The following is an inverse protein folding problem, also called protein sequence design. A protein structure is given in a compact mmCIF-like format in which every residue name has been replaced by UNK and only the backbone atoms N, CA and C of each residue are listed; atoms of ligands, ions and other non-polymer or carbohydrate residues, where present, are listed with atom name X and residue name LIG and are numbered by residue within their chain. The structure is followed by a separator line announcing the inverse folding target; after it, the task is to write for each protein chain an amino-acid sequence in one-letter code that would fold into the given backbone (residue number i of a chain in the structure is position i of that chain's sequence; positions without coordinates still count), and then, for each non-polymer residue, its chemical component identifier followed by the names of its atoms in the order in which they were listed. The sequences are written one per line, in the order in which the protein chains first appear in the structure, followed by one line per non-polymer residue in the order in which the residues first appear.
data_IF_947473006289
#
_entry.id   IF_947473006289
#
_cell.length_a   1.000
_cell.length_b   1.000
_cell.length_c   1.000
_cell.angle_alpha   90.00
_cell.angle_beta   90.00
_cell.angle_gamma   90.00
#
_symmetry.space_group_name_H-M   'P 1'
#
loop_
_entity.id
_entity.type
_entity.pdbx_description
1 polymer ?
#
# COMPACT_ATOMS: atom_id res chain seq x y z
N UNK A 1 21.69 44.39 -38.28
CA UNK A 1 22.12 43.24 -38.60
C UNK A 1 21.06 42.57 -38.01
N UNK A 2 19.56 42.31 -38.23
CA UNK A 2 18.87 42.59 -39.05
C UNK A 2 17.50 43.24 -38.20
N UNK A 3 17.01 44.38 -39.15
CA UNK A 3 15.42 44.89 -38.69
C UNK A 3 14.80 43.65 -39.01
N UNK A 4 13.46 44.14 -37.83
CA UNK A 4 12.29 43.39 -37.61
C UNK A 4 11.16 43.82 -39.25
N UNK A 5 11.42 42.54 -39.70
CA UNK A 5 10.32 42.63 -40.62
C UNK A 5 8.73 42.37 -40.09
N UNK A 6 7.71 43.40 -39.55
CA UNK A 6 6.77 43.28 -39.47
C UNK A 6 5.66 44.77 -39.35
N UNK A 7 4.83 44.60 -40.26
CA UNK A 7 4.35 46.25 -40.03
C UNK A 7 2.97 46.41 -38.65
N UNK A 8 3.68 47.60 -38.03
CA UNK A 8 2.85 47.73 -36.91
C UNK A 8 1.27 48.56 -37.83
N UNK A 9 0.46 47.34 -37.92
CA UNK A 9 -0.98 47.76 -37.75
C UNK A 9 -1.60 48.54 -36.85
N UNK A 10 -1.48 49.69 -36.99
CA UNK A 10 -2.46 50.82 -35.66
C UNK A 10 -4.11 50.50 -36.16
N UNK A 11 -4.16 49.03 -35.88
CA UNK A 11 -5.79 49.22 -35.38
C UNK A 11 -6.13 48.97 -34.09
N UNK A 12 -7.22 49.88 -33.53
CA UNK A 12 -7.41 49.91 -32.22
C UNK A 12 -8.66 48.96 -32.12
N UNK A 13 -7.58 47.44 -31.59
CA UNK A 13 -8.89 46.81 -31.22
C UNK A 13 -9.20 47.26 -30.02
N UNK A 14 -11.18 47.56 -30.57
CA UNK A 14 -12.11 47.76 -29.47
C UNK A 14 -11.45 46.40 -28.48
N UNK A 15 -10.93 46.47 -27.58
CA UNK A 15 -11.06 45.34 -26.27
C UNK A 15 -12.70 45.07 -25.63
N UNK A 16 -13.52 44.49 -26.30
CA UNK A 16 -15.10 44.76 -26.06
C UNK A 16 -14.95 43.93 -24.78
N UNK A 17 -16.31 44.15 -24.08
CA UNK A 17 -16.35 44.32 -22.44
C UNK A 17 -16.17 42.56 -22.45
N UNK A 18 -16.77 41.50 -22.97
CA UNK A 18 -16.42 40.14 -23.07
C UNK A 18 -15.01 39.83 -22.23
N UNK A 19 -13.72 40.53 -22.60
CA UNK A 19 -12.39 40.42 -21.79
C UNK A 19 -12.66 40.18 -20.77
N UNK A 20 -13.07 41.85 -19.52
CA UNK A 20 -13.32 41.94 -18.53
C UNK A 20 -14.64 40.95 -18.06
N UNK A 21 -15.71 39.97 -18.71
CA UNK A 21 -16.37 39.61 -18.05
C UNK A 21 -15.85 37.69 -17.97
N UNK A 22 -14.74 37.61 -18.96
CA UNK A 22 -13.84 36.38 -19.04
C UNK A 22 -13.01 36.49 -17.85
N UNK A 23 -12.42 37.61 -17.43
CA UNK A 23 -11.39 37.55 -15.51
C UNK A 23 -12.29 37.80 -14.95
N UNK A 24 -13.73 38.43 -15.07
CA UNK A 24 -14.49 38.60 -13.42
C UNK A 24 -15.05 37.24 -13.69
N UNK A 25 -15.45 36.60 -14.71
CA UNK A 25 -16.06 34.97 -14.22
C UNK A 25 -15.03 33.82 -13.51
N UNK A 26 -13.41 34.53 -13.87
CA UNK A 26 -12.65 33.47 -13.19
C UNK A 26 -12.19 33.70 -11.78
N UNK A 27 -12.42 34.84 -11.26
CA UNK A 27 -12.22 35.68 -10.24
C UNK A 27 -12.88 34.90 -9.00
N UNK A 28 -14.38 34.84 -8.99
CA UNK A 28 -15.41 34.02 -8.18
C UNK A 28 -15.59 32.61 -8.07
N UNK A 29 -14.57 31.74 -8.70
CA UNK A 29 -14.73 30.18 -8.33
C UNK A 29 -14.03 30.11 -7.19
N UNK A 30 -14.58 30.49 -6.15
CA UNK A 30 -13.69 29.50 -4.93
C UNK A 30 -13.33 28.44 -4.98
N UNK A 31 -11.98 28.66 -5.62
CA UNK A 31 -11.19 27.34 -5.53
C UNK A 31 -11.00 27.23 -4.46
N UNK A 32 -12.03 27.15 -3.27
CA UNK A 32 -12.18 26.54 -1.93
C UNK A 32 -12.14 25.10 -2.53
N UNK A 33 -11.07 24.04 -2.36
CA UNK A 33 -10.79 22.97 -2.28
C UNK A 33 -11.77 22.39 -1.42
N UNK A 34 -13.32 21.98 -1.39
CA UNK A 34 -14.12 22.08 0.15
C UNK A 34 -13.08 20.94 0.58
N UNK A 35 -13.34 21.87 1.94
CA UNK A 35 -12.20 20.63 2.87
C UNK A 35 -12.97 19.04 3.09
N UNK A 36 -13.06 18.35 2.44
CA UNK A 36 -13.62 17.50 2.52
C UNK A 36 -13.10 15.53 2.94
N UNK A 37 -12.25 16.24 4.03
CA UNK A 37 -11.59 14.82 4.65
C UNK A 37 -13.03 15.12 6.25
N UNK A 38 -13.95 13.91 5.37
CA UNK A 38 -15.23 14.12 6.08
C UNK A 38 -15.29 12.57 6.68
N UNK A 39 -15.90 12.01 7.60
CA UNK A 39 -16.17 10.90 8.37
C UNK A 39 -17.06 9.93 7.54
N UNK A 40 -17.63 10.55 6.50
CA UNK A 40 -18.99 9.95 5.59
C UNK A 40 -18.35 9.55 4.08
N UNK A 41 -16.93 9.60 4.27
CA UNK A 41 -16.32 9.02 3.02
C UNK A 41 -16.40 7.25 3.03
N UNK A 42 -16.69 7.05 1.69
CA UNK A 42 -17.03 5.13 1.84
C UNK A 42 -16.12 4.06 2.34
N UNK A 43 -14.63 4.52 2.33
CA UNK A 43 -13.92 3.80 2.91
C UNK A 43 -13.62 3.85 4.41
N UNK A 44 -14.52 4.72 4.75
CA UNK A 44 -14.34 5.10 6.56
C UNK A 44 -15.34 4.58 6.78
N UNK A 45 -16.32 4.02 6.47
CA UNK A 45 -17.72 3.43 6.87
C UNK A 45 -17.46 2.34 6.98
N UNK A 46 -18.33 1.80 8.07
CA UNK A 46 -18.61 0.33 8.80
C UNK A 46 -18.56 -0.60 7.62
N UNK A 47 -18.11 -1.46 7.16
CA UNK A 47 -18.11 -2.25 6.25
C UNK A 47 -19.17 -3.35 6.63
N UNK A 48 -20.40 -3.32 5.84
CA UNK A 48 -21.66 -4.01 5.94
C UNK A 48 -21.57 -5.27 4.95
N UNK A 49 -22.25 -6.30 5.74
CA UNK A 49 -22.36 -7.76 4.76
C UNK A 49 -22.58 -7.32 3.40
N UNK A 50 -22.72 -7.14 2.11
CA UNK A 50 -23.84 -7.17 1.44
C UNK A 50 -24.38 -8.43 0.80
N UNK A 51 -25.90 -8.24 0.21
CA UNK A 51 -26.20 -8.96 -0.03
C UNK A 51 -26.14 -9.90 -1.22
N UNK A 52 -25.97 -11.09 -1.41
CA UNK A 52 -25.27 -11.88 -2.62
C UNK A 52 -26.15 -11.38 -3.96
N UNK A 53 -25.84 -11.42 -4.77
CA UNK A 53 -26.37 -10.62 -5.79
C UNK A 53 -27.00 -12.17 -6.90
N UNK A 54 -28.19 -12.35 -7.54
CA UNK A 54 -28.77 -13.36 -8.02
C UNK A 54 -27.86 -13.18 -9.36
N UNK A 55 -28.07 -14.24 -10.06
CA UNK A 55 -27.21 -14.55 -11.24
C UNK A 55 -27.62 -15.80 -12.21
N UNK A 56 -27.90 -15.48 -13.19
CA UNK A 56 -28.94 -16.31 -14.25
C UNK A 56 -27.62 -17.84 -14.50
N UNK A 57 -26.61 -17.57 -14.94
CA UNK A 57 -25.81 -19.05 -14.49
C UNK A 57 -25.54 -19.38 -13.53
N UNK A 58 -26.40 -20.05 -12.60
CA UNK A 58 -26.13 -20.46 -11.20
C UNK A 58 -25.42 -22.18 -11.29
N UNK A 59 -24.91 -23.00 -12.53
CA UNK A 59 -24.50 -23.89 -12.30
C UNK A 59 -22.39 -23.21 -12.42
N UNK A 60 -22.43 -22.31 -12.89
CA UNK A 60 -21.05 -21.80 -12.69
C UNK A 60 -20.59 -21.38 -11.63
N UNK A 61 -21.00 -21.08 -10.41
CA UNK A 61 -21.20 -20.53 -9.35
C UNK A 61 -20.66 -21.54 -8.32
N UNK A 62 -19.32 -21.17 -7.84
CA UNK A 62 -18.67 -22.44 -6.89
C UNK A 62 -19.25 -22.19 -5.24
N UNK A 63 -18.86 -20.83 -5.09
CA UNK A 63 -18.45 -19.78 -3.86
C UNK A 63 -19.49 -18.91 -4.43
N UNK A 64 -19.96 -17.75 -3.26
CA UNK A 64 -20.54 -16.56 -2.97
C UNK A 64 -19.66 -15.57 -3.68
N UNK A 65 -18.61 -15.55 -3.56
CA UNK A 65 -17.57 -14.52 -4.68
C UNK A 65 -18.03 -14.41 -5.74
N UNK A 66 -18.29 -15.52 -6.30
CA UNK A 66 -18.56 -15.84 -8.11
C UNK A 66 -19.99 -15.76 -8.17
N UNK A 67 -20.67 -15.34 -7.48
CA UNK A 67 -21.90 -14.47 -7.87
C UNK A 67 -21.65 -12.90 -8.00
N UNK A 68 -20.64 -12.56 -7.25
CA UNK A 68 -20.40 -10.48 -7.71
C UNK A 68 -19.97 -11.03 -8.89
N UNK A 69 -18.65 -11.78 -9.11
CA UNK A 69 -17.83 -11.85 -10.35
C UNK A 69 -18.94 -11.84 -11.76
N UNK A 70 -19.94 -13.06 -11.45
CA UNK A 70 -21.00 -13.40 -12.64
C UNK A 70 -21.54 -12.12 -12.89
N UNK A 71 -22.11 -11.52 -11.73
CA UNK A 71 -23.37 -10.55 -12.32
C UNK A 71 -22.92 -9.54 -12.26
N UNK A 72 -21.45 -8.90 -12.45
CA UNK A 72 -20.64 -8.20 -13.55
C UNK A 72 -20.70 -8.79 -14.71
N UNK A 73 -20.27 -9.56 -15.05
CA UNK A 73 -19.93 -10.26 -16.47
C UNK A 73 -21.23 -10.29 -17.00
N UNK A 74 -22.22 -11.01 -16.52
CA UNK A 74 -23.72 -10.88 -16.98
C UNK A 74 -24.55 -9.83 -17.28
N UNK A 75 -24.04 -8.57 -16.34
CA UNK A 75 -24.71 -7.22 -16.92
C UNK A 75 -24.05 -6.57 -17.78
N UNK A 76 -22.38 -6.50 -18.19
CA UNK A 76 -21.49 -5.92 -19.02
C UNK A 76 -22.25 -7.01 -20.35
N UNK A 77 -23.02 -8.43 -20.62
CA UNK A 77 -22.88 -9.57 -21.57
C UNK A 77 -21.75 -10.46 -21.54
N UNK A 78 -20.69 -10.23 -20.92
CA UNK A 78 -19.75 -10.95 -20.91
C UNK A 78 -20.08 -12.71 -20.04
N UNK A 79 -19.19 -13.64 -21.04
CA UNK A 79 -19.00 -14.98 -20.53
C UNK A 79 -17.67 -15.12 -19.59
N UNK A 80 -17.41 -15.50 -18.68
CA UNK A 80 -16.61 -16.15 -18.51
C UNK A 80 -15.57 -17.09 -18.88
N UNK A 81 -14.05 -16.65 -18.84
CA UNK A 81 -13.26 -17.17 -19.60
C UNK A 81 -13.38 -18.76 -19.32
N UNK A 82 -12.35 -19.43 -20.06
CA UNK A 82 -12.70 -20.96 -19.97
C UNK A 82 -11.06 -21.36 -19.01
N UNK A 83 -11.83 -22.45 -18.09
CA UNK A 83 -10.51 -22.56 -16.89
C UNK A 83 -9.58 -22.68 -17.70
N UNK A 84 -8.24 -22.68 -17.02
CA UNK A 84 -6.78 -22.67 -17.19
C UNK A 84 -6.70 -24.38 -17.52
N UNK A 85 -5.98 -24.90 -18.40
CA UNK A 85 -5.37 -26.48 -18.65
C UNK A 85 -4.89 -26.58 -17.22
N UNK A 86 -4.24 -28.10 -16.83
CA UNK A 86 -4.19 -28.46 -15.59
C UNK A 86 -2.69 -28.17 -16.08
N UNK A 87 -1.29 -27.92 -16.56
CA UNK A 87 -0.43 -27.49 -16.75
C UNK A 87 -0.47 -26.30 -16.28
N UNK A 88 -0.82 -25.30 -16.93
CA UNK A 88 -1.06 -24.18 -16.49
C UNK A 88 -1.27 -23.20 -15.50
N UNK A 89 -2.42 -24.37 -14.97
CA UNK A 89 -3.03 -23.70 -13.25
C UNK A 89 -1.64 -24.66 -12.46
N UNK A 90 -1.22 -25.50 -12.52
CA UNK A 90 -0.28 -25.76 -11.52
C UNK A 90 1.08 -25.09 -11.44
N UNK A 91 1.11 -24.72 -12.59
CA UNK A 91 2.52 -23.81 -12.98
C UNK A 91 2.29 -22.39 -11.97
N UNK A 92 1.34 -22.27 -12.27
CA UNK A 92 0.59 -20.64 -11.69
C UNK A 92 -0.12 -20.57 -9.88
N UNK A 93 -0.26 -21.73 -9.47
CA UNK A 93 -0.60 -22.37 -7.95
C UNK A 93 1.07 -22.13 -7.54
N UNK A 94 2.12 -22.77 -8.06
CA UNK A 94 3.47 -22.69 -7.35
C UNK A 94 3.78 -21.63 -7.47
N UNK A 95 4.30 -20.96 -8.42
CA UNK A 95 5.00 -19.65 -8.39
C UNK A 95 4.17 -18.72 -7.77
N UNK A 96 2.58 -18.62 -7.62
CA UNK A 96 2.39 -17.26 -7.24
C UNK A 96 2.42 -18.15 -5.27
N UNK A 97 2.34 -19.18 -4.87
CA UNK A 97 1.92 -19.30 -3.31
C UNK A 97 3.06 -19.88 -2.66
N UNK A 98 4.31 -20.24 -3.36
CA UNK A 98 5.55 -20.98 -3.14
C UNK A 98 6.90 -20.24 -3.73
N UNK A 99 6.61 -19.76 -4.76
CA UNK A 99 7.85 -18.82 -5.55
C UNK A 99 8.41 -19.68 -6.53
N UNK A 100 8.67 -21.43 -6.64
CA UNK A 100 9.35 -22.56 -7.51
C UNK A 100 8.48 -22.90 -8.09
N UNK A 101 9.25 -23.30 -9.45
CA UNK A 101 8.36 -24.43 -10.56
C UNK A 101 7.93 -25.57 -9.58
N UNK A 102 6.46 -26.27 -10.16
CA UNK A 102 6.63 -27.60 -9.92
C UNK A 102 7.16 -28.68 -10.61
N UNK A 103 7.37 -29.79 -10.22
CA UNK A 103 8.04 -31.02 -10.12
C UNK A 103 7.37 -31.62 -12.04
N UNK A 104 7.66 -31.95 -12.54
CA UNK A 104 6.97 -32.60 -14.05
C UNK A 104 6.33 -33.52 -13.28
N UNK A 105 4.79 -33.42 -14.02
CA UNK A 105 3.64 -34.04 -13.89
C UNK A 105 2.75 -34.05 -12.58
N UNK A 106 3.35 -33.14 -12.00
CA UNK A 106 2.54 -32.67 -10.72
C UNK A 106 0.99 -32.50 -10.78
N UNK A 107 -0.18 -32.64 -9.76
CA UNK A 107 -0.84 -31.69 -9.85
C UNK A 107 -1.29 -30.69 -8.87
N UNK A 108 -2.46 -29.87 -9.52
CA UNK A 108 -2.59 -28.37 -8.13
C UNK A 108 -2.79 -29.07 -7.06
N UNK A 109 -2.43 -29.01 -6.03
CA UNK A 109 -2.08 -29.67 -4.44
C UNK A 109 -2.34 -28.65 -3.75
N UNK A 110 -3.34 -27.43 -3.69
CA UNK A 110 -3.29 -26.60 -2.85
C UNK A 110 -3.07 -26.38 -1.54
N UNK A 111 -3.35 -27.22 -1.08
CA UNK A 111 -3.32 -27.69 0.39
C UNK A 111 -1.95 -27.77 1.10
N UNK A 112 -1.61 -28.58 -0.13
CA UNK A 112 -0.15 -29.31 0.40
C UNK A 112 1.06 -28.12 0.09
N UNK A 113 0.12 -26.94 -0.59
CA UNK A 113 1.40 -25.73 -1.16
C UNK A 113 1.35 -24.61 -0.39
N UNK A 114 0.14 -24.83 0.41
CA UNK A 114 -0.25 -23.71 1.65
C UNK A 114 0.55 -23.84 2.88
N UNK A 115 0.75 -25.44 3.46
CA UNK A 115 1.11 -26.25 4.02
C UNK A 115 2.97 -26.23 4.14
N UNK A 116 3.31 -25.46 2.57
CA UNK A 116 5.05 -26.10 2.60
C UNK A 116 5.89 -24.43 3.04
N UNK A 117 6.37 -25.04 4.10
CA UNK A 117 7.15 -23.71 4.43
C UNK A 117 7.96 -22.82 3.59
N UNK A 118 8.13 -22.98 2.12
CA UNK A 118 8.20 -21.95 1.07
C UNK A 118 7.06 -20.85 0.95
N UNK A 119 5.53 -21.46 1.36
CA UNK A 119 4.54 -20.10 1.25
C UNK A 119 4.86 -19.48 2.09
N UNK A 120 5.29 -18.99 3.67
CA UNK A 120 5.74 -18.22 4.45
C UNK A 120 6.89 -17.44 3.75
N UNK A 121 7.99 -18.16 3.31
CA UNK A 121 9.20 -17.37 2.66
C UNK A 121 8.82 -16.63 1.37
N UNK A 122 8.13 -16.71 0.33
CA UNK A 122 7.41 -16.27 -0.63
C UNK A 122 6.53 -14.96 -0.01
N UNK A 123 5.60 -15.12 0.56
CA UNK A 123 4.93 -14.03 1.16
C UNK A 123 5.47 -13.36 2.01
N UNK A 124 6.36 -13.63 2.83
CA UNK A 124 6.90 -12.86 3.84
C UNK A 124 7.63 -11.76 3.12
N UNK A 125 8.49 -12.08 1.48
CA UNK A 125 9.17 -11.20 0.95
C UNK A 125 8.10 -9.73 0.66
N UNK A 126 6.66 -10.33 0.12
CA UNK A 126 5.64 -9.16 0.12
C UNK A 126 5.87 -7.70 1.22
N UNK A 127 5.60 -8.85 2.51
CA UNK A 127 5.21 -8.19 3.38
C UNK A 127 7.04 -7.53 4.11
N UNK A 128 8.17 -7.92 3.74
CA UNK A 128 9.31 -7.36 4.26
C UNK A 128 9.30 -5.90 3.41
N UNK A 129 8.78 -5.79 2.18
CA UNK A 129 8.83 -4.35 1.09
C UNK A 129 7.73 -3.48 1.62
N UNK A 130 7.16 -3.86 2.47
CA UNK A 130 5.78 -2.75 3.24
C UNK A 130 6.92 -2.63 4.11
N UNK A 131 7.26 -3.31 5.28
CA UNK A 131 8.10 -3.01 6.34
C UNK A 131 9.03 -2.48 5.93
N UNK A 132 9.83 -2.22 4.72
CA UNK A 132 10.71 -1.47 4.46
C UNK A 132 12.33 -1.89 5.22
N UNK A 133 12.04 -3.59 5.08
CA UNK A 133 13.22 -4.31 5.83
C UNK A 133 14.29 -4.46 5.00
N UNK A 134 15.78 -3.94 5.08
CA UNK A 134 17.09 -4.27 4.68
C UNK A 134 17.92 -4.94 5.91
N UNK A 135 18.98 -5.21 5.70
CA UNK A 135 20.06 -6.01 6.43
C UNK A 135 21.36 -4.93 6.52
N UNK A 136 20.56 -3.86 6.34
CA UNK A 136 22.02 -2.64 6.77
C UNK A 136 21.42 -1.35 7.17
N UNK A 137 21.67 -0.26 7.18
CA UNK A 137 20.69 0.52 7.70
C UNK A 137 20.67 1.89 6.46
N UNK A 138 20.58 1.42 5.50
CA UNK A 138 19.68 2.07 4.37
C UNK A 138 19.91 3.48 3.94
N UNK A 139 20.94 3.86 4.84
CA UNK A 139 21.39 5.86 5.29
C UNK A 139 23.00 5.47 5.10
N UNK A 140 23.23 6.82 4.65
CA UNK A 140 24.98 7.37 4.27
C UNK A 140 25.83 6.61 4.38
N UNK A 141 26.21 5.98 5.44
CA UNK A 141 27.17 5.06 6.14
C UNK A 141 26.96 3.52 5.78
N UNK A 142 25.36 3.39 6.06
CA UNK A 142 25.09 2.16 5.10
C UNK A 142 25.87 0.94 5.90
N UNK A 143 25.62 1.15 7.44
CA UNK A 143 26.19 -0.25 8.21
C UNK A 143 25.58 -1.33 8.20
N UNK A 144 25.99 -2.59 8.12
CA UNK A 144 25.32 -3.62 8.08
C UNK A 144 24.49 -3.72 9.86
N UNK A 145 22.62 -4.72 9.96
CA UNK A 145 22.41 -4.85 10.84
C UNK A 145 22.30 -6.47 11.08
N UNK A 146 23.83 -7.23 12.10
CA UNK A 146 23.72 -8.31 12.19
C UNK A 146 22.49 -8.99 12.82
N UNK A 147 21.30 -8.49 13.34
CA UNK A 147 20.63 -9.06 13.71
C UNK A 147 18.98 -9.22 13.49
N UNK A 148 18.98 -7.99 11.78
CA UNK A 148 17.96 -8.26 11.24
C UNK A 148 17.15 -9.03 10.81
N UNK A 149 17.99 -10.10 10.19
CA UNK A 149 17.53 -11.87 10.10
C UNK A 149 16.31 -12.41 11.38
N UNK A 150 16.09 -11.98 12.37
CA UNK A 150 15.17 -12.46 13.07
C UNK A 150 13.83 -11.64 13.12
N UNK A 151 13.94 -10.47 12.54
CA UNK A 151 12.57 -9.87 11.92
C UNK A 151 11.68 -10.91 10.87
N UNK A 152 12.76 -10.57 9.90
CA UNK A 152 12.45 -11.46 8.64
C UNK A 152 12.28 -13.25 9.04
N UNK A 153 12.33 -13.60 9.30
CA UNK A 153 12.31 -15.09 10.02
C UNK A 153 10.96 -15.48 11.12
N UNK A 154 10.49 -14.19 11.71
CA UNK A 154 9.64 -13.93 12.81
C UNK A 154 8.39 -13.71 11.99
N UNK A 155 8.37 -13.03 10.43
CA UNK A 155 7.04 -12.75 9.35
C UNK A 155 7.30 -14.16 8.71
N UNK A 156 8.10 -14.86 8.63
CA UNK A 156 8.44 -16.15 7.69
C UNK A 156 7.18 -17.00 8.60
N UNK A 157 7.42 -17.25 9.84
CA UNK A 157 6.98 -17.64 10.75
C UNK A 157 5.69 -17.82 11.14
N UNK A 158 4.80 -16.47 11.19
CA UNK A 158 3.92 -15.70 11.60
C UNK A 158 3.20 -16.28 10.58
N UNK A 159 3.63 -16.20 9.23
CA UNK A 159 2.77 -17.01 7.98
C UNK A 159 2.32 -17.38 7.58
N UNK A 160 3.45 -18.78 7.88
CA UNK A 160 3.44 -20.43 8.26
C UNK A 160 2.22 -20.96 9.28
N UNK A 161 2.46 -20.18 10.26
CA UNK A 161 1.70 -20.25 11.09
C UNK A 161 0.10 -20.25 11.44
N UNK A 162 -0.25 -19.35 10.00
CA UNK A 162 -1.50 -19.07 9.64
C UNK A 162 -2.05 -18.04 10.98
N UNK A 163 -1.00 -16.98 11.50
CA UNK A 163 -1.47 -16.21 12.79
C UNK A 163 -2.28 -15.03 12.28
N UNK A 164 -3.82 -14.96 12.99
CA UNK A 164 -4.80 -14.39 13.06
C UNK A 164 -4.20 -12.76 12.56
N UNK A 165 -4.35 -11.75 11.07
CA UNK A 165 -3.98 -10.53 10.91
C UNK A 165 -3.95 -9.82 12.63
N UNK A 166 -5.42 -9.65 12.40
CA UNK A 166 -5.30 -8.66 13.98
C UNK A 166 -4.45 -9.26 15.01
N UNK A 167 -3.90 -10.29 15.24
CA UNK A 167 -2.69 -10.53 16.21
C UNK A 167 -1.28 -10.00 15.32
N UNK A 168 -1.09 -10.62 14.08
CA UNK A 168 0.37 -10.45 13.60
C UNK A 168 0.27 -8.76 13.49
N UNK A 169 -0.69 -7.53 13.11
CA UNK A 169 -0.53 -6.30 13.11
C UNK A 169 -0.35 -6.07 14.71
N UNK A 170 -1.14 -6.29 15.83
CA UNK A 170 -0.67 -5.44 17.16
C UNK A 170 0.88 -6.37 17.72
N UNK A 171 1.44 -7.25 17.06
CA UNK A 171 2.85 -7.56 17.77
C UNK A 171 3.56 -6.45 16.59
N UNK A 172 3.39 -6.22 15.93
CA UNK A 172 4.35 -5.26 14.99
C UNK A 172 4.33 -4.14 15.67
N UNK A 173 3.19 -3.63 16.59
CA UNK A 173 2.68 -2.28 16.88
C UNK A 173 3.53 -1.93 17.96
N UNK A 174 3.32 -3.04 19.13
CA UNK A 174 3.51 -3.09 20.28
C UNK A 174 3.84 -4.26 20.87
N UNK A 175 4.27 -5.33 20.32
CA UNK A 175 4.46 -6.67 20.85
C UNK A 175 5.05 -6.63 22.57
N UNK A 176 5.86 -5.60 21.83
CA UNK A 176 6.90 -5.52 23.57
C UNK A 176 6.10 -4.74 24.48
N UNK A 177 4.92 -3.83 24.34
CA UNK A 177 4.17 -3.94 25.24
C UNK A 177 3.10 -4.87 26.15
N UNK A 178 2.52 -5.23 24.84
CA UNK A 178 1.05 -6.50 25.38
C UNK A 178 1.58 -7.82 25.57
N UNK A 179 3.08 -8.51 25.26
CA UNK A 179 3.52 -9.08 26.09
C UNK A 179 5.24 -9.30 25.82
N UNK A 180 5.48 -8.41 26.81
CA UNK A 180 6.79 -8.59 27.54
C UNK A 180 7.75 -9.28 27.55
N UNK A 181 7.46 -10.67 27.94
CA UNK A 181 7.99 -11.85 28.24
C UNK A 181 8.25 -12.78 27.02
N UNK A 182 7.19 -12.69 25.95
CA UNK A 182 7.75 -13.37 25.15
C UNK A 182 8.60 -13.03 23.48
N UNK A 183 10.01 -13.19 23.59
CA UNK A 183 10.69 -12.98 22.41
C UNK A 183 10.21 -12.38 21.35
N UNK A 184 9.49 -13.59 20.59
CA UNK A 184 8.58 -13.41 19.49
C UNK A 184 7.47 -11.87 19.68
N UNK A 185 6.83 -11.72 20.24
CA UNK A 185 5.78 -10.32 20.75
C UNK A 185 6.96 -9.30 20.54
N UNK A 186 8.58 -9.54 20.99
CA UNK A 186 9.37 -8.43 20.83
C UNK A 186 10.36 -8.45 19.68
N UNK A 187 10.57 -9.35 19.04
CA UNK A 187 10.94 -9.56 17.46
C UNK A 187 10.42 -8.99 16.67
N UNK A 188 8.46 -8.91 16.63
CA UNK A 188 7.66 -8.42 15.90
C UNK A 188 7.89 -7.15 15.89
N UNK A 189 8.14 -5.99 17.23
CA UNK A 189 8.12 -4.69 16.65
C UNK A 189 9.53 -4.32 16.11
N UNK A 190 10.25 -5.11 15.86
CA UNK A 190 10.97 -5.05 15.02
C UNK A 190 10.34 -4.10 13.30
N UNK A 191 9.68 -4.60 12.98
CA UNK A 191 8.69 -3.47 12.30
C UNK A 191 8.91 -2.21 11.92
N UNK A 192 8.81 -1.92 13.55
CA UNK A 192 8.81 -0.17 13.78
C UNK A 192 10.30 0.19 13.25
N UNK A 193 11.24 -0.20 13.38
CA UNK A 193 13.35 -0.37 13.17
C UNK A 193 13.05 -0.63 11.88
N UNK A 194 12.58 -1.75 11.06
CA UNK A 194 12.73 -1.88 9.56
C UNK A 194 13.87 -0.82 8.48
N UNK A 195 12.95 0.67 8.88
CA UNK A 195 13.90 1.27 7.72
C UNK A 195 14.82 2.10 8.03
N UNK A 196 14.52 2.82 6.97
CA UNK A 196 16.50 3.50 6.97
C UNK A 196 16.83 4.12 8.78
N UNK A 197 17.89 3.78 9.17
CA UNK A 197 18.22 4.47 10.39
C UNK A 197 19.73 5.30 10.28
N UNK A 198 19.50 6.54 10.77
CA UNK A 198 20.82 7.45 10.58
C UNK A 198 21.38 7.93 11.62
N UNK A 199 22.42 6.87 11.46
CA UNK A 199 22.82 6.39 12.76
C UNK A 199 24.43 8.17 13.09
N UNK A 200 24.17 8.83 12.83
CA UNK A 200 24.56 10.27 12.81
C UNK A 200 24.31 10.45 13.98
N UNK A 201 25.61 11.33 15.08
CA UNK A 201 25.76 11.60 16.10
C UNK A 201 26.11 13.23 15.91
N UNK A 202 25.03 13.89 15.51
CA UNK A 202 25.75 15.21 15.29
C UNK A 202 25.78 16.03 16.47
N UNK A 203 26.59 16.90 16.92
CA UNK A 203 27.37 17.39 18.53
C UNK A 203 25.86 18.69 18.61
N UNK A 204 25.55 19.36 17.32
CA UNK A 204 24.35 20.44 17.86
C UNK A 204 23.11 20.08 17.92
N UNK A 205 22.31 20.40 18.81
CA UNK A 205 20.59 20.53 19.10
C UNK A 205 20.06 20.00 17.98
N UNK A 206 20.33 20.97 17.13
CA UNK A 206 19.28 21.05 16.74
C UNK A 206 19.56 20.22 15.16
N UNK A 207 20.49 19.77 15.07
CA UNK A 207 20.55 18.91 13.76
C UNK A 207 20.17 17.60 14.99
N UNK A 208 20.25 17.13 15.84
CA UNK A 208 19.79 15.83 16.68
C UNK A 208 17.85 16.39 16.44
N UNK A 209 17.50 17.27 16.46
CA UNK A 209 16.28 17.33 16.65
C UNK A 209 15.43 17.13 14.95
N UNK A 210 16.86 17.43 14.27
CA UNK A 210 15.86 17.37 12.49
C UNK A 210 16.14 16.29 12.47
N UNK A 211 17.05 15.12 13.07
CA UNK A 211 16.99 13.98 12.46
C UNK A 211 16.09 12.79 13.66
N UNK A 212 15.76 12.90 14.72
CA UNK A 212 14.48 12.78 15.15
C UNK A 212 13.17 13.07 14.60
N UNK A 213 13.38 14.36 14.62
CA UNK A 213 12.02 14.25 13.46
C UNK A 213 11.60 13.74 12.20
N UNK A 214 12.88 13.70 11.13
CA UNK A 214 12.76 12.72 10.26
C UNK A 214 12.34 10.93 10.45
N UNK A 215 12.84 10.48 11.88
CA UNK A 215 13.03 9.35 12.34
C UNK A 215 11.51 9.37 12.21
N UNK A 216 10.42 10.06 13.11
CA UNK A 216 9.41 10.01 13.56
C UNK A 216 8.41 10.22 12.56
N UNK A 217 8.67 10.72 11.32
CA UNK A 217 8.00 10.82 10.05
C UNK A 217 7.47 9.48 9.50
N UNK A 218 8.67 9.24 9.26
CA UNK A 218 9.15 7.89 8.63
C UNK A 218 8.35 6.85 9.13
N UNK A 219 8.62 6.46 10.27
CA UNK A 219 7.64 5.55 11.42
C UNK A 219 6.55 5.88 11.32
N UNK A 220 5.65 7.39 11.44
CA UNK A 220 4.18 7.86 11.40
C UNK A 220 3.60 7.50 10.14
N UNK A 221 4.85 7.40 8.72
CA UNK A 221 4.17 7.47 7.89
C UNK A 221 3.57 6.18 6.88
N UNK A 222 5.05 5.20 7.90
CA UNK A 222 4.91 3.74 7.61
C UNK A 222 4.00 3.06 8.24
N UNK A 223 3.51 3.54 9.43
CA UNK A 223 2.41 2.63 10.16
C UNK A 223 0.90 3.40 9.57
N UNK A 224 1.10 4.33 9.15
CA UNK A 224 -0.46 5.14 8.75
C UNK A 224 -0.54 4.18 7.58
N UNK A 225 0.17 3.88 6.61
CA UNK A 225 0.10 3.05 5.12
C UNK A 225 -0.05 2.02 5.67
N UNK A 226 0.40 0.87 6.17
CA UNK A 226 0.85 0.17 6.45
C UNK A 226 -0.43 -0.66 6.57
N UNK A 227 -1.14 0.00 8.08
CA UNK A 227 -1.99 -0.30 8.78
C UNK A 227 -3.42 0.20 8.80
N UNK A 228 -3.63 1.59 8.63
CA UNK A 228 -4.44 2.11 8.06
C UNK A 228 -4.85 2.38 6.81
N UNK A 229 -4.07 2.20 5.86
CA UNK A 229 -4.08 2.19 4.40
C UNK A 229 -4.65 3.74 4.07
N UNK A 230 -3.68 4.63 5.03
CA UNK A 230 -3.87 6.78 5.03
C UNK A 230 -2.54 6.91 4.59
N UNK A 231 -1.83 7.67 3.77
CA UNK A 231 -1.03 8.68 3.86
C UNK A 231 -1.21 10.03 4.84
N UNK A 232 -0.31 9.78 6.05
CA UNK A 232 -0.38 11.47 6.70
C UNK A 232 1.01 12.60 6.65
N UNK A 233 1.72 11.86 5.26
CA UNK A 233 2.81 12.95 5.30
C UNK A 233 2.86 14.23 5.46
N UNK A 234 1.56 14.31 4.95
CA UNK A 234 1.21 16.06 4.86
C UNK A 234 0.82 16.70 5.78
N UNK A 235 1.13 16.05 6.99
CA UNK A 235 0.85 16.21 8.64
C UNK A 235 2.38 17.09 8.71
N UNK A 236 3.43 16.67 8.28
CA UNK A 236 4.81 17.37 8.45
C UNK A 236 5.04 18.44 9.07
N UNK A 237 3.93 19.29 7.64
CA UNK A 237 3.84 20.70 7.83
C UNK A 237 2.41 21.41 8.02
N UNK A 238 1.36 21.05 7.77
CA UNK A 238 0.36 21.03 7.86
C UNK A 238 -0.82 20.45 9.17
N UNK A 239 -1.52 20.97 9.52
CA UNK A 239 -2.51 20.59 10.71
C UNK A 239 -4.02 20.16 9.68
N UNK A 240 -3.75 19.59 8.35
CA UNK A 240 -4.65 19.56 7.95
C UNK A 240 -4.22 18.07 6.59
N UNK A 241 -5.20 17.07 6.56
CA UNK A 241 -5.25 16.34 5.47
C UNK A 241 -5.88 16.62 4.28
N UNK A 242 -5.62 16.70 3.22
CA UNK A 242 -6.06 17.48 1.41
C UNK A 242 -7.00 16.09 0.58
N UNK A 243 -5.97 14.59 1.20
CA UNK A 243 -6.14 13.62 0.70
C UNK A 243 -6.75 12.33 1.31
N UNK A 244 -7.75 11.61 0.83
CA UNK A 244 -7.82 10.19 1.62
C UNK A 244 -6.46 9.07 0.95
#
# INVERSE_FOLDING_TARGET
MFDSFYPKNNNHLMIGPWLILVLILNLNLPICAEERASSDWWSLQQVKRPEVPEVQNKKWVRNPIDNFVLAKLEEEGLVPAPEADPRSLTRRLYFDLIGLPPEPDSLPEIEKLLASPHYGERWARHWLDVARYGESNGFEYDQLRPNAWAYRDWVIDALNQDMPYDRFARLQIAGDVIEPNDPGAITATGFLVCGAFDGLKPSGDKQRKIMRQDEMEDLVGTVSQTFLGLTVHCARCHDHKFDP
#
